data_IF_757252419871
#
_entry.id   IF_757252419871
#
_cell.length_a   1.000
_cell.length_b   1.000
_cell.length_c   1.000
_cell.angle_alpha   90.00
_cell.angle_beta   90.00
_cell.angle_gamma   90.00
#
_symmetry.space_group_name_H-M   'P 1'
#
loop_
_entity.id
_entity.type
_entity.pdbx_description
1 polymer ?
#
# COMPACT_ATOMS: atom_id res chain seq x y z
N UNK A 1 -3.52 -10.24 -8.80
CA UNK A 1 -3.13 -9.13 -9.42
C UNK A 1 -1.64 -9.18 -10.48
N UNK A 2 -1.62 -8.48 -11.38
CA UNK A 2 -0.40 -8.87 -11.93
C UNK A 2 1.03 -8.40 -11.03
N UNK A 3 1.82 -9.60 -10.43
CA UNK A 3 2.86 -8.35 -9.89
C UNK A 3 3.53 -7.33 -10.45
N UNK A 4 4.04 -6.28 -9.99
CA UNK A 4 4.89 -5.34 -10.92
C UNK A 4 6.08 -5.88 -11.12
N UNK A 5 6.93 -5.66 -11.86
CA UNK A 5 8.07 -6.38 -12.76
C UNK A 5 9.28 -4.63 -12.67
N UNK A 6 10.21 -4.90 -11.19
CA UNK A 6 10.93 -3.79 -11.21
C UNK A 6 11.84 -3.99 -12.18
N UNK A 7 12.67 -2.79 -12.66
CA UNK A 7 13.61 -2.15 -13.61
C UNK A 7 14.72 -1.83 -12.65
N UNK A 8 15.96 -1.88 -12.91
CA UNK A 8 17.31 -1.55 -12.61
C UNK A 8 17.01 -0.41 -12.07
N UNK A 9 16.61 0.71 -12.74
CA UNK A 9 16.22 2.06 -11.87
C UNK A 9 15.47 1.90 -10.63
N UNK A 10 14.49 0.87 -10.65
CA UNK A 10 13.55 1.16 -9.29
C UNK A 10 14.40 0.53 -8.18
N UNK A 11 14.90 -0.87 -8.47
CA UNK A 11 15.84 -1.47 -7.27
C UNK A 11 16.97 -0.65 -7.01
N UNK A 12 17.39 0.58 -7.68
CA UNK A 12 18.43 1.53 -7.30
C UNK A 12 17.49 2.47 -6.37
N UNK A 13 16.37 3.05 -6.57
CA UNK A 13 15.82 3.76 -6.01
C UNK A 13 15.05 2.76 -4.33
N UNK A 14 14.74 1.72 -4.80
CA UNK A 14 14.35 1.01 -3.62
C UNK A 14 15.85 1.02 -2.54
N UNK A 15 17.24 0.30 -3.34
CA UNK A 15 18.26 0.22 -2.23
C UNK A 15 18.29 1.58 -1.86
N UNK A 16 18.64 2.84 -2.10
CA UNK A 16 18.27 4.42 -1.96
C UNK A 16 17.52 4.41 -0.46
N UNK A 17 15.95 4.06 -0.70
CA UNK A 17 15.03 3.94 0.09
C UNK A 17 15.82 2.99 1.64
N UNK A 18 16.11 2.14 1.41
CA UNK A 18 15.67 0.82 2.47
C UNK A 18 17.72 0.77 3.09
N UNK A 19 18.31 1.32 2.33
CA UNK A 19 19.81 0.74 2.34
C UNK A 19 20.34 -0.50 2.19
N UNK A 20 19.71 -1.27 1.73
CA UNK A 20 19.41 -2.90 1.11
C UNK A 20 20.16 -2.25 -0.02
N UNK A 21 21.14 -3.42 -0.40
CA UNK A 21 21.82 -3.63 -1.82
C UNK A 21 21.28 -3.82 -2.45
N UNK A 22 21.23 -3.40 -4.21
CA UNK A 22 20.47 -3.77 -5.36
C UNK A 22 20.09 -5.49 -5.44
N UNK A 23 21.58 -5.74 -5.25
CA UNK A 23 21.61 -7.37 -5.65
C UNK A 23 20.91 -8.39 -4.84
N UNK A 24 20.55 -7.98 -3.35
CA UNK A 24 19.86 -8.51 -2.63
C UNK A 24 18.34 -8.38 -2.80
N UNK A 25 18.11 -7.07 -3.09
CA UNK A 25 16.48 -6.91 -3.64
C UNK A 25 16.04 -7.53 -4.30
N UNK A 26 17.19 -7.77 -5.51
CA UNK A 26 16.60 -8.59 -6.94
C UNK A 26 16.72 -9.95 -6.37
N UNK A 27 17.66 -10.66 -5.31
CA UNK A 27 17.37 -12.01 -5.06
C UNK A 27 16.46 -12.10 -4.55
N UNK A 28 15.91 -11.25 -3.37
CA UNK A 28 14.41 -11.38 -2.82
C UNK A 28 13.32 -11.57 -3.45
N UNK A 29 13.24 -10.39 -4.26
CA UNK A 29 12.40 -10.16 -5.06
C UNK A 29 12.01 -11.58 -6.49
N UNK A 30 13.80 -12.31 -6.75
CA UNK A 30 13.22 -13.28 -7.53
C UNK A 30 12.79 -14.57 -6.97
N UNK A 31 13.14 -14.96 -5.51
CA UNK A 31 12.53 -15.94 -4.43
C UNK A 31 11.15 -15.49 -4.16
N UNK A 32 10.10 -14.20 -4.55
CA UNK A 32 9.12 -14.18 -4.08
C UNK A 32 8.84 -13.49 -2.66
N UNK A 33 9.95 -13.23 -1.91
CA UNK A 33 10.33 -12.51 -1.00
C UNK A 33 10.26 -11.29 -0.22
N UNK A 34 9.99 -10.30 -1.36
CA UNK A 34 10.15 -9.39 -1.51
C UNK A 34 8.33 -9.06 -1.85
N UNK A 35 7.66 -8.02 -0.86
CA UNK A 35 6.55 -7.43 -0.51
C UNK A 35 5.93 -6.39 -1.60
N UNK A 36 5.56 -7.19 -2.67
CA UNK A 36 5.38 -6.32 -4.26
C UNK A 36 5.01 -4.92 -4.52
N UNK A 37 3.97 -4.99 -3.21
CA UNK A 37 2.79 -3.80 -2.77
C UNK A 37 3.80 -2.89 -2.50
N UNK A 38 4.64 -3.10 -1.31
CA UNK A 38 5.36 -2.26 -0.43
C UNK A 38 6.11 -1.53 -1.12
N UNK A 39 6.83 -2.61 -2.02
CA UNK A 39 7.70 -2.29 -2.52
C UNK A 39 7.62 -0.91 -3.67
N UNK A 40 6.35 -0.92 -4.79
CA UNK A 40 5.90 0.01 -5.49
C UNK A 40 5.49 1.07 -4.66
N UNK A 41 4.71 1.31 -3.68
CA UNK A 41 4.49 2.43 -2.96
C UNK A 41 5.89 2.99 -2.40
N UNK A 42 7.14 2.33 -1.61
CA UNK A 42 8.13 3.07 -2.03
C UNK A 42 8.63 4.23 -2.89
N UNK A 43 8.66 3.06 -4.00
CA UNK A 43 9.29 3.55 -5.32
C UNK A 43 8.61 5.13 -5.48
N UNK A 44 7.36 5.04 -5.92
CA UNK A 44 6.16 5.54 -5.95
C UNK A 44 6.72 6.60 -4.71
N UNK A 45 6.41 7.44 -3.70
CA UNK A 45 7.28 8.09 -2.65
C UNK A 45 7.89 8.74 -3.25
N UNK A 46 8.92 7.94 -3.02
CA UNK A 46 10.15 8.63 -3.85
C UNK A 46 10.51 9.12 -4.86
N UNK A 47 10.25 8.88 -6.11
CA UNK A 47 9.75 9.72 -7.11
C UNK A 47 8.72 11.14 -6.89
N UNK A 48 7.59 11.08 -6.13
CA UNK A 48 6.95 12.01 -5.80
C UNK A 48 7.87 12.90 -5.13
N UNK A 49 8.80 12.65 -3.95
CA UNK A 49 9.41 13.18 -3.30
C UNK A 49 10.28 13.95 -4.36
N UNK A 50 10.85 13.16 -4.30
CA UNK A 50 12.40 13.83 -5.29
C UNK A 50 11.98 15.03 -6.01
N UNK A 51 10.38 14.46 -7.05
CA UNK A 51 10.53 15.79 -8.25
C UNK A 51 9.43 17.03 -7.22
N UNK A 52 9.08 16.67 -6.07
CA UNK A 52 8.42 17.72 -5.33
C UNK A 52 9.55 18.65 -4.64
N UNK A 53 11.01 18.13 -4.66
CA UNK A 53 11.89 18.97 -4.15
C UNK A 53 12.81 19.49 -4.84
N UNK A 54 12.83 19.00 -6.22
CA UNK A 54 13.80 19.71 -7.82
C UNK A 54 12.90 20.37 -8.22
N UNK A 55 11.38 20.67 -8.46
CA UNK A 55 10.77 20.84 -9.31
C UNK A 55 9.75 21.17 -8.24
N UNK A 56 9.25 23.40 -8.67
CA UNK A 56 8.23 23.66 -7.97
C UNK A 56 6.70 23.66 -8.67
N UNK A 57 6.70 21.64 -9.35
CA UNK A 57 5.73 21.61 -9.94
C UNK A 57 4.72 21.15 -8.96
N UNK A 58 3.30 21.59 -9.92
CA UNK A 58 2.10 21.30 -9.04
C UNK A 58 1.66 19.66 -8.95
N UNK A 59 1.81 19.13 -7.46
CA UNK A 59 1.57 17.50 -7.03
C UNK A 59 0.43 16.68 -8.36
N UNK A 60 -0.46 17.35 -8.33
CA UNK A 60 -1.23 16.96 -9.66
C UNK A 60 -0.83 16.33 -10.88
N UNK A 61 0.52 16.98 -11.37
CA UNK A 61 1.12 16.81 -12.81
C UNK A 61 2.30 15.68 -12.27
N UNK A 62 3.23 16.20 -11.47
CA UNK A 62 3.88 14.99 -10.35
C UNK A 62 2.96 13.22 -10.88
N UNK A 63 2.05 12.90 -10.18
CA UNK A 63 1.03 11.80 -10.12
C UNK A 63 0.74 11.61 -11.62
N UNK A 64 0.26 12.98 -12.27
CA UNK A 64 0.04 11.98 -14.33
C UNK A 64 1.48 12.03 -14.51
N UNK A 65 2.26 11.95 -14.13
CA UNK A 65 4.06 11.49 -14.51
C UNK A 65 3.94 10.09 -13.97
N UNK A 66 4.21 10.11 -13.03
CA UNK A 66 4.52 8.93 -12.79
C UNK A 66 3.54 7.43 -12.72
N UNK A 67 1.70 8.00 -12.96
CA UNK A 67 0.79 7.28 -13.63
C UNK A 67 1.09 6.85 -15.27
N UNK A 68 1.83 8.13 -15.93
CA UNK A 68 1.84 7.50 -17.49
C UNK A 68 3.50 6.82 -17.27
N UNK A 69 4.18 6.75 -16.55
CA UNK A 69 5.64 6.35 -16.79
C UNK A 69 4.94 4.77 -16.10
N UNK A 70 4.14 4.70 -15.45
CA UNK A 70 3.97 3.00 -14.71
C UNK A 70 2.95 2.28 -15.47
N UNK A 71 2.17 2.98 -16.75
CA UNK A 71 1.25 3.14 -17.31
C UNK A 71 -0.13 2.28 -16.23
N UNK A 72 -0.30 3.40 -15.15
CA UNK A 72 -1.31 3.04 -14.28
C UNK A 72 -2.91 4.73 -14.24
N UNK A 73 -3.51 3.90 -13.99
CA UNK A 73 -4.54 5.15 -13.67
C UNK A 73 -3.85 6.26 -12.21
N UNK A 74 -4.31 7.12 -12.68
CA UNK A 74 -4.16 8.36 -11.64
C UNK A 74 -4.63 7.71 -10.55
N UNK A 75 -6.03 7.46 -10.06
CA UNK A 75 -6.26 6.96 -9.32
C UNK A 75 -5.73 5.80 -8.36
N UNK A 76 -5.14 4.75 -8.81
CA UNK A 76 -4.10 4.20 -8.61
C UNK A 76 -3.07 4.27 -7.79
N UNK A 77 -2.47 5.47 -8.56
CA UNK A 77 -1.22 6.27 -7.84
C UNK A 77 -1.34 6.86 -7.02
N UNK A 78 -2.39 7.33 -6.57
CA UNK A 78 -2.89 8.11 -5.35
C UNK A 78 -3.39 7.22 -4.67
N UNK A 79 -3.57 6.16 -5.02
CA UNK A 79 -3.90 5.06 -3.82
C UNK A 79 -2.45 4.53 -2.94
N UNK A 80 -1.49 4.56 -3.58
CA UNK A 80 0.10 3.97 -3.44
C UNK A 80 0.24 5.04 -2.64
N UNK A 81 0.10 6.56 -2.58
CA UNK A 81 1.00 7.56 -2.54
C UNK A 81 0.09 8.44 -0.80
N UNK A 82 -1.13 8.41 -0.76
CA UNK A 82 -2.19 8.84 -0.50
C UNK A 82 -2.89 7.66 0.15
N UNK A 83 -3.44 6.27 0.15
CA UNK A 83 -4.24 5.51 0.80
C UNK A 83 -3.29 5.87 2.30
N UNK A 84 -4.46 6.74 3.34
CA UNK A 84 -4.50 5.68 4.28
C UNK A 84 -4.54 4.58 4.78
N UNK A 85 -3.31 4.01 5.41
CA UNK A 85 -4.52 2.78 6.06
C UNK A 85 -5.34 2.48 6.51
N UNK A 86 -6.53 1.73 6.06
CA UNK A 86 -8.18 1.66 6.52
C UNK A 86 -7.53 0.66 8.08
N UNK A 87 -8.11 1.41 9.52
CA UNK A 87 -8.16 1.19 10.34
C UNK A 87 -8.52 -0.90 10.72
N UNK A 88 -8.02 -1.73 10.98
CA UNK A 88 -8.23 -3.11 11.08
C UNK A 88 -9.03 -2.50 12.47
N UNK A 89 -10.20 -3.51 12.47
CA UNK A 89 -10.93 -3.84 13.57
C UNK A 89 -11.47 -4.97 14.03
N UNK A 90 -11.59 -5.10 14.94
CA UNK A 90 -11.60 -6.21 15.85
C UNK A 90 -12.62 -6.30 16.87
N UNK A 91 -13.51 -7.98 16.88
CA UNK A 91 -14.42 -8.13 17.40
C UNK A 91 -14.01 -8.05 19.38
N UNK A 92 -14.97 -6.82 20.14
CA UNK A 92 -14.23 -6.41 21.34
C UNK A 92 -14.56 -7.98 22.35
N UNK A 93 -15.32 -9.07 21.76
CA UNK A 93 -15.42 -10.17 22.59
C UNK A 93 -14.45 -11.34 22.15
N UNK A 94 -14.19 -11.89 20.54
CA UNK A 94 -13.59 -12.96 20.73
C UNK A 94 -12.23 -12.50 19.87
N UNK A 95 -11.82 -10.90 19.61
CA UNK A 95 -10.70 -10.59 18.78
C UNK A 95 -10.49 -11.06 17.71
N UNK A 96 -11.50 -11.45 16.60
CA UNK A 96 -12.05 -11.78 15.19
C UNK A 96 -11.75 -10.04 14.24
N UNK A 97 -10.99 -10.29 13.47
CA UNK A 97 -11.31 -9.50 12.35
C UNK A 97 -12.10 -9.40 11.75
N UNK A 98 -13.15 -8.13 11.99
CA UNK A 98 -14.02 -7.63 11.34
C UNK A 98 -13.89 -6.11 10.18
N UNK A 99 -15.09 -6.16 9.57
CA UNK A 99 -15.24 -5.06 8.59
C UNK A 99 -15.65 -3.67 9.50
N UNK A 100 -15.20 -2.51 9.25
CA UNK A 100 -15.44 -1.28 9.67
C UNK A 100 -16.98 -1.27 9.45
N UNK A 101 -17.83 -2.31 8.86
CA UNK A 101 -19.23 -2.09 8.72
C UNK A 101 -19.91 -2.89 9.68
N UNK A 102 -19.19 -3.63 9.75
CA UNK A 102 -19.87 -4.52 11.35
C UNK A 102 -19.84 -4.48 12.26
N UNK A 103 -18.30 -3.60 12.15
CA UNK A 103 -17.82 -2.66 13.80
C UNK A 103 -18.54 -1.97 14.16
N UNK A 104 -19.07 -0.89 12.97
CA UNK A 104 -20.10 -0.17 13.28
C UNK A 104 -21.80 -0.55 13.35
N UNK A 105 -22.00 -1.35 12.75
CA UNK A 105 -23.24 -1.80 12.88
C UNK A 105 -23.88 -2.65 13.94
N UNK A 106 -22.40 -3.39 14.79
CA UNK A 106 -23.01 -4.46 16.03
C UNK A 106 -21.90 -3.42 17.18
N UNK A 107 -22.10 -2.58 17.40
CA UNK A 107 -20.82 -1.58 18.07
C UNK A 107 -19.82 -2.29 18.65
N UNK A 108 -18.55 -3.03 17.72
CA UNK A 108 -17.56 -3.26 18.10
C UNK A 108 -17.86 -5.05 18.42
N UNK A 109 -18.54 -5.82 17.92
CA UNK A 109 -18.82 -7.29 18.21
C UNK A 109 -19.10 -7.72 16.88
N UNK A 110 -18.76 -8.70 16.55
CA UNK A 110 -18.63 -9.52 15.52
C UNK A 110 -20.36 -10.12 15.09
N UNK A 111 -20.86 -10.77 14.11
CA UNK A 111 -22.13 -11.51 13.80
C UNK A 111 -22.20 -12.70 14.52
N UNK A 112 -21.00 -12.91 14.54
CA UNK A 112 -21.04 -14.77 15.49
C UNK A 112 -21.60 -14.54 16.72
N UNK A 113 -20.73 -13.46 17.33
CA UNK A 113 -20.90 -12.99 19.13
C UNK A 113 -22.50 -12.12 19.43
N UNK A 114 -23.08 -11.34 18.36
CA UNK A 114 -24.23 -10.67 18.11
C UNK A 114 -25.38 -12.43 18.36
N UNK A 115 -24.77 -12.89 17.36
CA UNK A 115 -26.01 -14.36 17.02
C UNK A 115 -26.22 -15.39 18.61
N UNK A 116 -24.74 -15.32 19.06
CA UNK A 116 -24.94 -16.25 20.65
C UNK A 116 -25.64 -15.65 21.49
N UNK A 117 -25.46 -14.09 21.42
CA UNK A 117 -26.12 -13.10 22.46
C UNK A 117 -27.83 -13.10 22.17
N UNK A 118 -28.42 -13.78 21.36
CA UNK A 118 -29.77 -13.48 21.09
C UNK A 118 -30.52 -14.53 21.75
N UNK A 119 -31.31 -14.73 22.62
CA UNK A 119 -32.26 -15.62 23.68
C UNK A 119 -33.52 -15.52 22.80
N UNK A 120 -33.88 -16.87 22.37
CA UNK A 120 -35.01 -17.17 21.85
C UNK A 120 -36.12 -17.80 22.48
#
# INVERSE_FOLDING_TARGET
MKRFQFSNDEYQKLSTITGIAMMDLQKLDAQGLLANEVAVKLVFEYEYQLQQKENKVLPKLVIRAIARKYGLSVARVKKYLFAKESPIYYCEKCRQEISSLEFRRNNGICDQCVVESITL
#
